data_IF_983107870246
#
_entry.id   IF_983107870246
#
_cell.length_a   1.000
_cell.length_b   1.000
_cell.length_c   1.000
_cell.angle_alpha   90.00
_cell.angle_beta   90.00
_cell.angle_gamma   90.00
#
_symmetry.space_group_name_H-M   'P 1'
#
loop_
_entity.id
_entity.type
_entity.pdbx_description
1 polymer ?
#
# COMPACT_ATOMS: atom_id res chain seq x y z
N UNK A 1 18.90 15.76 -4.99
CA UNK A 1 18.62 16.69 -4.00
C UNK A 1 17.42 16.77 -2.87
N UNK A 2 17.08 15.63 -2.17
CA UNK A 2 16.18 15.79 -1.72
C UNK A 2 16.05 16.87 -0.58
N UNK A 3 15.22 17.94 -0.80
CA UNK A 3 15.19 19.10 0.32
C UNK A 3 14.01 18.88 1.15
N UNK A 4 13.78 18.89 2.55
CA UNK A 4 12.59 19.27 3.26
C UNK A 4 11.46 20.00 2.61
N UNK A 5 10.93 19.74 1.74
CA UNK A 5 9.95 20.61 0.66
C UNK A 5 8.50 19.91 1.93
N UNK A 6 7.77 21.10 1.94
CA UNK A 6 6.37 21.29 2.92
C UNK A 6 5.44 20.65 1.97
N UNK A 7 4.67 19.75 2.40
CA UNK A 7 3.66 19.00 1.33
C UNK A 7 2.71 19.86 1.18
N UNK A 8 1.85 19.87 -0.50
CA UNK A 8 0.79 20.56 -0.52
C UNK A 8 -0.73 19.72 -0.84
N UNK A 9 -1.25 20.31 0.03
CA UNK A 9 -2.58 19.48 0.39
C UNK A 9 -3.55 20.54 0.25
N UNK A 10 -4.64 20.78 -0.49
CA UNK A 10 -5.64 21.47 -0.21
C UNK A 10 -6.91 21.06 0.22
N UNK A 11 -7.77 21.21 0.97
CA UNK A 11 -9.08 21.25 1.15
C UNK A 11 -10.39 21.80 -0.01
N UNK A 12 -11.00 21.06 -0.89
CA UNK A 12 -11.99 21.02 -1.52
C UNK A 12 -13.27 20.61 -0.90
N UNK A 13 -14.33 21.10 -1.36
CA UNK A 13 -15.81 20.86 -0.48
C UNK A 13 -16.11 20.63 -2.08
N UNK A 14 -17.26 18.85 -1.97
CA UNK A 14 -17.76 18.58 -2.80
C UNK A 14 -19.51 18.55 -1.89
N UNK A 15 -20.84 18.18 -2.98
CA UNK A 15 -21.54 17.41 -2.86
C UNK A 15 -21.14 16.11 -2.91
N UNK A 16 -22.20 15.31 -2.52
CA UNK A 16 -22.39 13.61 -3.12
C UNK A 16 -22.59 13.26 -4.61
N UNK A 17 -23.56 13.86 -4.56
CA UNK A 17 -23.57 14.46 -6.36
C UNK A 17 -22.57 14.54 -7.25
N UNK A 18 -21.83 15.26 -6.56
CA UNK A 18 -20.39 15.93 -7.36
C UNK A 18 -19.09 14.61 -7.80
N UNK A 19 -19.90 14.27 -6.49
CA UNK A 19 -18.27 13.00 -6.02
C UNK A 19 -18.73 11.61 -7.09
N UNK A 20 -19.97 11.47 -7.06
CA UNK A 20 -20.94 10.64 -7.40
C UNK A 20 -20.95 10.70 -9.58
N UNK A 21 -20.54 11.73 -9.79
CA UNK A 21 -20.21 12.13 -11.10
C UNK A 21 -19.06 12.03 -11.80
N UNK A 22 -17.86 12.39 -11.05
CA UNK A 22 -16.76 12.27 -10.90
C UNK A 22 -16.26 10.52 -10.68
N UNK A 23 -16.87 9.72 -9.93
CA UNK A 23 -16.86 8.15 -9.80
C UNK A 23 -17.85 7.56 -11.22
N UNK A 24 -18.90 7.91 -11.66
CA UNK A 24 -19.36 7.86 -13.30
C UNK A 24 -18.50 7.73 -14.30
N UNK A 25 -17.46 8.98 -14.07
CA UNK A 25 -16.86 9.12 -15.19
C UNK A 25 -15.58 9.00 -15.53
N UNK A 26 -15.15 7.62 -13.97
CA UNK A 26 -13.99 6.94 -13.76
C UNK A 26 -13.12 7.78 -13.05
N UNK A 27 -12.85 9.59 -12.96
CA UNK A 27 -12.28 10.49 -12.40
C UNK A 27 -12.27 10.65 -10.48
N UNK A 28 -12.70 9.40 -10.18
CA UNK A 28 -12.47 8.84 -8.60
C UNK A 28 -11.76 7.16 -8.84
N UNK A 29 -10.78 7.10 -8.31
CA UNK A 29 -10.10 6.30 -8.48
C UNK A 29 -10.38 5.45 -6.79
N UNK A 30 -10.79 4.26 -6.63
CA UNK A 30 -10.66 3.34 -5.67
C UNK A 30 -9.44 1.93 -5.60
N UNK A 31 -8.30 2.37 -5.06
CA UNK A 31 -7.24 1.02 -5.16
C UNK A 31 -7.85 -0.18 -5.00
N UNK A 32 -7.51 -1.41 -4.96
CA UNK A 32 -7.76 -2.94 -4.73
C UNK A 32 -7.82 -2.97 -3.44
N UNK A 33 -9.06 -3.56 -2.86
CA UNK A 33 -8.61 -3.95 -1.64
C UNK A 33 -9.19 -5.72 -1.39
N UNK A 34 -9.35 -6.34 -0.39
CA UNK A 34 -9.46 -7.64 -0.34
C UNK A 34 -11.03 -7.67 -0.44
N UNK A 35 -11.76 -9.05 -0.66
CA UNK A 35 -13.11 -9.19 -0.86
C UNK A 35 -13.83 -9.01 0.62
N UNK A 36 -14.46 -8.13 0.78
CA UNK A 36 -15.56 -7.48 1.59
C UNK A 36 -16.95 -8.69 1.29
N UNK A 37 -17.46 -9.12 2.91
CA UNK A 37 -18.43 -9.57 2.78
C UNK A 37 -19.73 -9.03 2.47
N UNK A 38 -20.56 -9.57 1.79
CA UNK A 38 -21.64 -8.41 1.34
C UNK A 38 -22.25 -8.08 2.39
N UNK A 39 -22.34 -8.67 3.67
CA UNK A 39 -23.41 -7.78 5.35
C UNK A 39 -22.70 -7.11 5.47
N UNK A 40 -21.14 -7.17 5.20
CA UNK A 40 -20.27 -5.83 6.01
C UNK A 40 -20.71 -4.48 5.33
N UNK A 41 -20.44 -5.03 3.78
CA UNK A 41 -20.66 -3.86 2.77
C UNK A 41 -21.80 -3.03 3.08
N UNK A 42 -23.04 -4.03 3.05
CA UNK A 42 -24.82 -3.70 3.47
C UNK A 42 -24.17 -2.80 5.12
N UNK A 43 -23.88 -3.08 5.70
CA UNK A 43 -23.32 -2.28 7.10
C UNK A 43 -23.07 -1.55 7.46
N UNK A 44 -21.81 -0.90 6.24
CA UNK A 44 -20.95 0.66 6.35
C UNK A 44 -21.78 0.98 5.65
N UNK A 45 -22.48 0.64 4.39
CA UNK A 45 -23.52 1.69 3.72
C UNK A 45 -24.25 2.30 4.76
N UNK A 46 -25.18 1.47 4.91
CA UNK A 46 -26.45 1.77 5.89
C UNK A 46 -26.25 3.02 7.10
N UNK A 47 -24.63 2.32 7.61
CA UNK A 47 -24.27 3.14 9.07
C UNK A 47 -23.97 5.04 8.13
N UNK A 48 -23.51 4.67 6.86
CA UNK A 48 -23.51 6.31 6.07
C UNK A 48 -24.09 6.72 6.24
N UNK A 49 -25.11 6.14 5.31
CA UNK A 49 -26.42 6.82 4.55
C UNK A 49 -27.48 7.25 5.77
N UNK A 50 -28.01 6.35 6.92
CA UNK A 50 -28.35 6.89 8.28
C UNK A 50 -27.74 8.21 8.82
N UNK A 51 -26.19 8.42 8.49
CA UNK A 51 -25.56 9.67 9.23
C UNK A 51 -25.61 10.90 8.26
N UNK A 52 -25.96 10.80 6.62
CA UNK A 52 -25.86 11.55 6.17
C UNK A 52 -27.34 12.17 6.13
N UNK A 53 -28.17 11.08 6.10
CA UNK A 53 -29.86 11.46 6.36
C UNK A 53 -29.83 12.24 7.61
N UNK A 54 -29.35 12.69 8.38
CA UNK A 54 -29.40 13.03 9.91
C UNK A 54 -28.89 14.33 9.56
N UNK A 55 -28.24 14.63 8.33
CA UNK A 55 -27.19 15.98 8.11
C UNK A 55 -25.89 15.64 8.98
N UNK A 56 -25.32 14.28 9.31
CA UNK A 56 -24.50 14.33 9.45
C UNK A 56 -23.19 14.46 8.29
N UNK A 57 -22.46 15.42 8.68
CA UNK A 57 -21.39 15.16 6.72
C UNK A 57 -21.06 13.88 6.77
N UNK A 58 -20.19 13.67 6.07
CA UNK A 58 -19.51 12.62 5.61
C UNK A 58 -17.73 13.11 6.02
N UNK A 59 -17.09 11.61 6.74
CA UNK A 59 -15.69 12.07 7.26
C UNK A 59 -15.08 12.91 5.82
N UNK A 60 -14.63 13.47 6.21
CA UNK A 60 -13.28 13.86 5.44
C UNK A 60 -12.41 12.55 5.03
N UNK A 61 -11.89 12.98 3.55
CA UNK A 61 -11.50 11.92 2.41
C UNK A 61 -9.61 12.59 2.15
N UNK A 62 -8.47 11.92 2.44
CA UNK A 62 -7.90 11.94 1.53
C UNK A 62 -8.03 11.43 0.09
N UNK A 63 -7.51 12.25 -0.55
CA UNK A 63 -6.65 11.56 -1.56
C UNK A 63 -5.74 12.20 -2.62
N UNK A 64 -5.32 11.71 -3.49
CA UNK A 64 -4.03 11.89 -4.24
C UNK A 64 -4.53 12.23 -5.44
N UNK A 65 -4.48 13.54 -5.93
CA UNK A 65 -4.38 13.93 -7.32
C UNK A 65 -3.15 13.46 -8.66
N UNK A 66 -3.81 12.79 -9.27
CA UNK A 66 -3.09 12.20 -10.18
C UNK A 66 -2.60 13.11 -11.53
N UNK A 67 -1.77 13.15 -12.32
CA UNK A 67 -1.03 13.89 -13.20
C UNK A 67 -2.13 13.78 -14.38
N UNK A 68 -3.44 12.77 -14.67
CA UNK A 68 -4.10 12.60 -15.75
C UNK A 68 -5.84 13.64 -15.12
N UNK A 69 -5.53 14.30 -13.57
CA UNK A 69 -6.55 15.07 -13.71
C UNK A 69 -7.53 13.75 -12.48
N UNK A 70 -7.88 12.66 -12.62
CA UNK A 70 -7.65 11.67 -12.28
C UNK A 70 -7.45 11.78 -10.30
N UNK A 71 -8.72 11.23 -9.30
CA UNK A 71 -8.26 11.59 -7.77
C UNK A 71 -8.17 10.02 -7.41
N UNK A 72 -7.07 9.14 -7.05
CA UNK A 72 -6.92 8.20 -5.96
C UNK A 72 -7.23 8.89 -4.59
N UNK A 73 -8.43 7.80 -4.14
CA UNK A 73 -8.65 7.54 -2.52
C UNK A 73 -8.10 6.95 -1.65
N UNK A 74 -7.34 7.12 -0.70
CA UNK A 74 -6.89 7.32 -0.15
C UNK A 74 -7.16 6.10 1.32
N UNK A 75 -8.28 6.30 1.79
CA UNK A 75 -9.63 5.79 2.98
C UNK A 75 -9.53 4.59 3.03
N UNK A 76 -9.24 4.04 4.22
CA UNK A 76 -9.41 2.76 4.48
C UNK A 76 -10.14 2.23 4.38
N UNK A 77 -10.94 3.17 5.49
CA UNK A 77 -12.57 2.62 5.56
C UNK A 77 -13.76 2.17 4.77
N UNK A 78 -13.60 2.29 3.21
CA UNK A 78 -14.49 1.92 2.18
C UNK A 78 -15.90 2.65 2.49
N UNK A 79 -15.77 3.65 3.36
CA UNK A 79 -17.21 4.36 3.34
C UNK A 79 -17.39 4.42 2.03
N UNK A 80 -16.92 5.76 1.44
CA UNK A 80 -17.02 6.21 0.27
C UNK A 80 -17.09 5.39 -1.03
N UNK A 81 -16.34 4.23 -1.38
CA UNK A 81 -16.20 3.47 -2.32
C UNK A 81 -17.86 2.89 -1.78
N UNK A 82 -18.46 2.35 -0.86
CA UNK A 82 -19.41 1.39 -0.68
C UNK A 82 -20.54 2.41 -0.66
N UNK A 83 -20.66 3.75 -0.66
CA UNK A 83 -21.36 4.79 -1.29
C UNK A 83 -22.01 5.36 -2.46
N UNK A 84 -20.55 5.25 -3.44
CA UNK A 84 -20.90 5.10 -4.66
C UNK A 84 -21.34 4.35 -5.19
N UNK A 85 -21.29 3.20 -4.71
CA UNK A 85 -21.13 2.22 -5.22
C UNK A 85 -22.50 1.47 -4.98
N UNK A 86 -23.25 1.90 -4.14
CA UNK A 86 -24.78 1.83 -3.06
C UNK A 86 -25.22 2.73 -4.22
N UNK A 87 -24.47 3.73 -4.35
CA UNK A 87 -25.91 4.90 -5.80
C UNK A 87 -25.43 4.60 -6.79
N UNK A 88 -24.58 3.99 -7.45
CA UNK A 88 -24.48 3.37 -8.51
C UNK A 88 -25.38 1.86 -9.51
N UNK A 89 -25.55 1.23 -8.34
CA UNK A 89 -26.34 -0.16 -8.87
C UNK A 89 -28.03 0.39 -8.47
N UNK A 90 -27.92 1.22 -7.43
CA UNK A 90 -29.37 1.22 -7.03
C UNK A 90 -30.11 0.53 -6.10
N UNK A 91 -31.76 1.21 -6.10
CA UNK A 91 -32.50 0.46 -5.14
C UNK A 91 -33.06 -0.93 -5.56
N UNK A 92 -32.99 -2.34 -5.26
CA UNK A 92 -33.96 -3.14 -5.95
C UNK A 92 -34.32 -4.30 -4.97
N UNK A 93 -34.67 -3.79 -3.35
CA UNK A 93 -34.94 -4.57 -3.00
C UNK A 93 -36.44 -3.72 -1.74
N UNK A 94 -37.60 -4.89 -1.62
CA UNK A 94 -38.44 -3.91 -0.80
C UNK A 94 -38.10 -3.70 0.72
N UNK A 95 -36.90 -4.34 1.82
CA UNK A 95 -36.44 -4.05 2.73
C UNK A 95 -36.14 -3.14 2.88
N UNK A 96 -35.15 -2.33 1.50
CA UNK A 96 -34.56 -0.89 2.04
C UNK A 96 -35.27 0.03 1.86
N UNK A 97 -36.74 0.04 1.09
CA UNK A 97 -37.75 1.06 1.21
C UNK A 97 -38.23 0.81 2.78
N UNK A 98 -38.23 -0.05 3.01
CA UNK A 98 -39.02 -0.18 4.62
C UNK A 98 -37.88 0.95 5.57
N UNK A 99 -36.64 0.43 5.51
CA UNK A 99 -35.70 1.32 6.41
C UNK A 99 -35.80 2.80 5.92
N UNK A 100 -36.08 2.96 4.75
CA UNK A 100 -36.26 4.58 4.83
C UNK A 100 -37.46 5.12 5.19
N UNK A 101 -38.09 3.98 5.20
CA UNK A 101 -39.92 4.53 5.72
C UNK A 101 -39.32 5.07 6.95
N UNK A 102 -38.81 4.01 7.64
CA UNK A 102 -38.71 3.95 9.40
C UNK A 102 -37.88 5.11 9.98
N UNK A 103 -36.86 5.37 8.62
CA UNK A 103 -36.53 7.07 8.65
C UNK A 103 -36.71 8.02 8.92
N UNK A 104 -38.71 7.84 8.02
CA UNK A 104 -39.49 9.00 8.33
C UNK A 104 -39.45 9.63 7.12
N UNK A 105 -39.03 9.16 5.79
CA UNK A 105 -39.18 9.39 4.82
C UNK A 105 -40.20 8.97 3.93
N UNK A 106 -41.10 9.82 3.58
CA UNK A 106 -42.45 9.41 2.55
C UNK A 106 -42.30 8.67 1.70
N UNK A 107 -40.85 9.12 0.74
CA UNK A 107 -40.39 8.57 -0.56
C UNK A 107 -39.04 8.69 -0.08
N UNK A 108 -38.55 7.52 -1.51
CA UNK A 108 -36.77 7.57 -1.46
C UNK A 108 -36.26 8.45 -2.53
N UNK A 109 -37.13 9.29 -2.85
CA UNK A 109 -36.68 10.59 -3.61
C UNK A 109 -36.19 11.62 -2.48
N UNK A 110 -37.04 11.54 -1.48
CA UNK A 110 -36.82 12.63 -0.10
C UNK A 110 -35.57 12.60 0.39
N UNK A 111 -35.09 10.92 0.61
CA UNK A 111 -34.17 9.98 0.99
C UNK A 111 -32.53 10.52 0.47
N UNK A 112 -32.58 10.29 -1.08
CA UNK A 112 -31.44 10.54 -2.01
C UNK A 112 -31.09 11.82 -1.68
N UNK A 113 -32.33 12.58 -2.20
CA UNK A 113 -32.26 13.91 -1.93
C UNK A 113 -30.98 14.92 -0.97
N UNK A 114 -31.50 14.65 0.35
CA UNK A 114 -30.76 14.29 1.52
C UNK A 114 -29.18 13.95 1.20
N UNK A 115 -29.28 12.58 1.03
CA UNK A 115 -28.14 12.02 0.61
C UNK A 115 -27.02 12.59 -0.89
N UNK A 116 -27.65 13.53 -1.54
CA UNK A 116 -27.01 13.97 -2.69
C UNK A 116 -26.33 15.10 -2.15
N UNK A 117 -27.32 16.18 -1.84
CA UNK A 117 -26.85 17.29 -1.12
C UNK A 117 -25.80 17.84 0.06
N UNK A 118 -25.98 16.37 0.67
CA UNK A 118 -24.73 16.20 1.72
C UNK A 118 -23.61 16.41 1.50
N UNK A 119 -21.93 16.82 2.73
CA UNK A 119 -21.16 17.65 1.75
C UNK A 119 -19.81 16.66 2.03
N UNK A 120 -19.33 16.91 1.07
CA UNK A 120 -18.12 15.63 1.20
C UNK A 120 -16.93 16.64 1.51
N UNK A 121 -15.75 16.54 2.49
CA UNK A 121 -14.72 17.26 2.21
C UNK A 121 -13.31 16.28 1.82
N UNK A 122 -12.60 16.59 0.84
CA UNK A 122 -11.53 16.26 0.31
C UNK A 122 -10.13 16.89 0.70
N UNK A 123 -9.06 16.18 1.30
CA UNK A 123 -7.70 16.45 1.62
C UNK A 123 -7.74 15.95 0.02
N UNK A 124 -7.18 17.08 -0.42
CA UNK A 124 -6.43 16.45 -2.04
C UNK A 124 -4.57 16.96 -1.56
N UNK A 125 -4.12 15.73 -1.69
CA UNK A 125 -2.73 16.30 -2.11
C UNK A 125 -1.69 16.15 -3.90
N UNK A 126 -1.41 17.37 -3.76
CA UNK A 126 -1.23 18.34 -5.39
C UNK A 126 -0.62 17.04 -5.96
N UNK A 127 -0.74 16.80 -7.78
CA UNK A 127 -0.20 16.10 -8.29
C UNK A 127 1.46 16.33 -8.72
N UNK A 128 1.20 17.70 -8.09
CA UNK A 128 3.16 18.57 -7.86
C UNK A 128 3.87 18.12 -7.06
N UNK A 129 3.56 16.93 -6.06
CA UNK A 129 4.15 16.72 -4.92
C UNK A 129 4.59 15.25 -5.60
N UNK A 130 5.93 14.92 -5.46
CA UNK A 130 6.61 13.66 -5.86
C UNK A 130 5.86 12.37 -5.20
N UNK A 131 5.26 11.17 -6.21
CA UNK A 131 4.70 10.31 -5.67
C UNK A 131 4.90 9.31 -4.16
N UNK A 132 5.71 9.71 -3.59
CA UNK A 132 6.59 9.40 -2.26
C UNK A 132 5.53 9.75 -1.36
N UNK A 133 5.70 11.15 -1.82
CA UNK A 133 5.04 12.11 -0.46
C UNK A 133 3.34 11.64 -0.81
N UNK A 134 2.72 11.34 -1.89
CA UNK A 134 1.22 10.65 -1.15
C UNK A 134 1.22 9.85 -1.25
N UNK A 135 2.10 8.65 -0.67
CA UNK A 135 2.03 7.70 -0.28
C UNK A 135 2.87 7.72 1.29
N UNK A 136 3.67 8.70 1.68
CA UNK A 136 3.96 9.07 3.09
C UNK A 136 2.30 9.62 3.98
N UNK A 137 1.70 10.91 3.00
CA UNK A 137 0.74 11.11 4.03
C UNK A 137 -0.47 10.15 4.17
N UNK A 138 -0.60 8.87 2.75
CA UNK A 138 -1.60 8.03 3.21
C UNK A 138 -1.39 7.01 4.19
N UNK A 139 -0.36 6.54 4.41
CA UNK A 139 0.52 5.96 5.29
C UNK A 139 0.22 6.61 6.79
N UNK A 140 0.68 7.14 6.95
CA UNK A 140 0.34 8.41 8.04
C UNK A 140 -1.09 8.55 8.42
N UNK A 141 -1.83 8.88 7.56
CA UNK A 141 -3.33 9.32 8.16
C UNK A 141 -4.27 8.18 8.54
N UNK A 142 -4.01 7.39 7.34
CA UNK A 142 -4.73 6.06 6.89
C UNK A 142 -4.84 4.33 8.07
N UNK A 143 -3.04 4.90 8.47
CA UNK A 143 -2.18 3.60 8.97
C UNK A 143 -2.67 2.26 8.19
N UNK A 144 -2.36 2.38 6.74
CA UNK A 144 -2.12 1.56 5.88
C UNK A 144 -1.75 0.15 6.11
N UNK A 145 -1.92 -0.93 6.02
CA UNK A 145 -1.44 -2.24 6.40
C UNK A 145 -0.33 -1.85 4.81
N UNK A 146 0.31 -3.18 4.75
CA UNK A 146 1.41 -3.49 3.91
C UNK A 146 0.81 -3.72 2.51
N UNK A 147 -0.35 -4.83 2.49
CA UNK A 147 -0.96 -4.98 1.45
C UNK A 147 -1.95 -3.60 0.61
N UNK A 148 -2.41 -2.94 1.46
CA UNK A 148 -3.05 -1.43 0.97
C UNK A 148 -1.95 -0.87 0.35
N UNK A 149 -0.88 -0.30 0.82
CA UNK A 149 -0.17 0.58 0.73
C UNK A 149 1.23 -0.37 -0.79
N UNK A 150 1.23 -1.58 -1.25
CA UNK A 150 1.14 -2.12 -2.17
C UNK A 150 0.18 -1.80 -3.43
N UNK A 151 -1.40 -2.03 -2.64
CA UNK A 151 -2.23 -1.65 -3.78
C UNK A 151 -1.95 -0.31 -4.37
N UNK A 152 -1.85 0.80 -3.35
CA UNK A 152 -1.91 1.96 -3.86
C UNK A 152 -0.52 2.44 -4.43
N UNK A 153 0.88 1.92 -4.41
CA UNK A 153 1.35 1.51 -5.25
C UNK A 153 1.17 1.52 -6.87
N UNK A 154 0.76 0.09 -6.88
CA UNK A 154 0.06 -0.13 -8.08
C UNK A 154 -0.54 0.56 -8.77
N UNK A 155 -1.13 1.71 -8.39
CA UNK A 155 -2.16 2.81 -8.81
C UNK A 155 -1.30 4.06 -9.25
N UNK A 156 -0.90 4.39 -8.45
CA UNK A 156 0.41 5.63 -8.66
C UNK A 156 1.77 5.88 -9.16
N UNK A 157 2.21 4.38 -9.60
CA UNK A 157 3.36 4.04 -10.15
C UNK A 157 2.74 3.15 -11.36
N UNK A 158 1.53 3.45 -11.80
CA UNK A 158 0.90 2.65 -13.57
C UNK A 158 1.75 2.62 -13.93
N UNK A 159 2.14 2.23 -15.20
CA UNK A 159 3.27 2.41 -16.18
C UNK A 159 4.59 1.76 -16.08
N UNK A 160 5.13 1.98 -14.85
CA UNK A 160 6.73 1.82 -14.77
C UNK A 160 7.12 0.63 -14.73
N UNK A 161 6.74 0.00 -15.65
CA UNK A 161 6.93 -2.04 -15.43
C UNK A 161 6.74 -2.34 -14.57
N UNK A 162 5.77 -2.23 -13.77
CA UNK A 162 5.03 -2.82 -12.89
C UNK A 162 4.51 -4.65 -13.25
N UNK A 163 3.71 -4.25 -14.42
CA UNK A 163 3.50 -5.15 -14.82
C UNK A 163 3.87 -6.53 -15.29
N UNK A 164 5.48 -6.40 -15.56
CA UNK A 164 6.70 -7.44 -15.15
C UNK A 164 6.48 -7.89 -13.98
N UNK A 165 6.62 -7.22 -12.60
CA UNK A 165 6.32 -7.58 -11.65
C UNK A 165 4.94 -8.53 -11.53
N UNK A 166 3.95 -8.44 -12.03
CA UNK A 166 2.67 -9.49 -11.64
C UNK A 166 2.97 -10.34 -12.34
N UNK A 167 3.61 -10.27 -13.59
CA UNK A 167 4.01 -11.60 -14.04
C UNK A 167 5.31 -12.86 -13.30
N UNK A 168 6.36 -11.56 -12.95
CA UNK A 168 7.29 -12.34 -12.37
C UNK A 168 6.65 -13.26 -10.89
N UNK A 169 5.68 -12.75 -10.18
CA UNK A 169 5.09 -12.86 -9.10
C UNK A 169 4.14 -13.81 -9.34
N UNK A 170 3.48 -14.23 -9.93
CA UNK A 170 2.34 -14.78 -10.42
C UNK A 170 3.02 -16.35 -10.70
N UNK A 171 4.81 -16.85 -10.76
CA UNK A 171 5.09 -17.89 -11.05
C UNK A 171 5.21 -18.51 -9.48
N UNK A 172 5.43 -17.17 -8.38
CA UNK A 172 5.64 -17.87 -7.11
C UNK A 172 3.84 -18.05 -6.27
N UNK A 173 2.99 -17.33 -6.90
CA UNK A 173 1.58 -17.46 -6.16
C UNK A 173 0.26 -16.91 -6.96
N UNK A 174 -0.50 -17.70 -7.41
CA UNK A 174 -1.42 -16.59 -8.62
C UNK A 174 -2.70 -16.16 -7.85
N UNK A 175 -2.58 -16.68 -6.47
CA UNK A 175 -4.12 -16.15 -5.55
C UNK A 175 -3.64 -14.67 -5.41
N UNK A 176 -4.93 -13.74 -5.83
CA UNK A 176 -4.80 -12.30 -6.25
C UNK A 176 -4.33 -11.51 -4.41
N UNK A 177 -5.09 -12.31 -3.54
CA UNK A 177 -4.46 -11.52 -2.12
C UNK A 177 -2.76 -12.11 -1.60
N UNK A 178 -2.53 -13.39 -2.41
CA UNK A 178 -0.90 -13.45 -2.34
C UNK A 178 -0.17 -12.74 -3.09
N UNK A 179 -0.83 -12.20 -4.56
CA UNK A 179 0.01 -11.28 -5.36
C UNK A 179 0.58 -10.28 -4.79
N UNK A 180 -0.50 -9.30 -3.60
CA UNK A 180 0.15 -7.90 -3.39
C UNK A 180 0.99 -8.18 -2.44
N UNK A 181 1.11 -9.69 -1.45
CA UNK A 181 1.82 -9.59 -0.37
C UNK A 181 2.98 -10.13 -0.96
N UNK A 182 3.31 -10.71 -2.46
CA UNK A 182 4.46 -11.24 -2.99
C UNK A 182 5.34 -9.55 -3.69
N UNK A 183 4.54 -8.60 -4.30
CA UNK A 183 4.72 -7.67 -4.95
C UNK A 183 5.07 -6.69 -3.68
N UNK A 184 4.99 -6.73 -2.17
CA UNK A 184 5.67 -5.95 -1.63
C UNK A 184 6.40 -6.43 -1.04
N UNK A 185 6.35 -7.93 -1.08
CA UNK A 185 8.02 -8.08 -0.52
C UNK A 185 9.39 -8.11 -1.61
N UNK A 186 8.57 -8.34 -2.49
CA UNK A 186 9.82 -8.23 -3.53
C UNK A 186 10.14 -7.01 -4.40
N UNK A 187 9.50 -5.86 -4.00
CA UNK A 187 9.58 -4.47 -4.27
C UNK A 187 10.97 -3.88 -3.53
N UNK A 188 11.06 -4.54 -2.13
CA UNK A 188 11.62 -4.17 -0.40
C UNK A 188 12.80 -5.07 -0.64
N UNK A 189 12.75 -6.43 -1.41
CA UNK A 189 14.30 -6.78 -1.69
C UNK A 189 14.76 -6.59 -3.02
N UNK A 190 14.22 -6.03 -3.47
CA UNK A 190 15.21 -5.38 -5.12
C UNK A 190 15.64 -3.98 -4.14
N UNK A 191 15.15 -3.42 -3.46
CA UNK A 191 15.23 -1.78 -3.28
C UNK A 191 17.08 -2.21 -2.27
N UNK A 192 16.36 -3.60 -1.54
CA UNK A 192 18.21 -3.69 -0.30
C UNK A 192 18.81 -4.32 -1.18
N UNK A 193 18.79 -4.94 -2.45
CA UNK A 193 20.03 -4.88 -3.25
C UNK A 193 20.47 -4.01 -4.27
N UNK A 194 19.40 -2.55 -4.61
CA UNK A 194 20.05 -1.53 -5.19
C UNK A 194 20.85 -1.21 -3.50
N UNK A 195 20.63 -0.95 -2.55
CA UNK A 195 21.15 -0.54 -2.17
C UNK A 195 22.86 -1.38 -1.80
N UNK A 196 22.79 -2.33 -1.57
CA UNK A 196 24.02 -2.64 -1.63
C UNK A 196 24.81 -2.90 -2.56
N UNK A 197 24.28 -2.37 -4.18
CA UNK A 197 25.17 -2.88 -5.03
C UNK A 197 25.46 -1.52 -5.29
N UNK A 198 25.25 -0.53 -4.73
CA UNK A 198 25.85 1.06 -4.43
C UNK A 198 24.37 1.56 -6.11
N UNK A 199 24.07 1.19 -5.91
CA UNK A 199 22.90 1.46 -7.55
C UNK A 199 22.32 2.82 -6.70
N UNK A 200 22.40 3.33 -5.50
CA UNK A 200 22.10 4.68 -5.08
C UNK A 200 23.07 5.61 -4.42
N UNK A 201 22.83 6.66 -5.16
CA UNK A 201 24.53 7.37 -4.56
C UNK A 201 24.39 7.99 -3.29
N UNK A 202 25.40 7.66 -1.99
CA UNK A 202 25.33 7.54 -0.56
C UNK A 202 24.95 9.04 -0.42
N UNK A 203 25.40 10.12 -1.37
CA UNK A 203 25.72 11.40 -0.64
C UNK A 203 23.70 11.58 -0.62
N UNK A 204 23.50 11.61 -2.06
CA UNK A 204 22.16 11.80 -2.69
C UNK A 204 20.79 11.29 -1.52
N UNK A 205 21.10 9.67 -1.34
CA UNK A 205 20.11 9.08 -0.57
C UNK A 205 20.91 8.78 1.15
N UNK A 206 21.90 9.80 1.47
CA UNK A 206 21.89 9.63 2.92
C UNK A 206 20.43 9.51 3.53
N UNK A 207 19.75 10.70 3.67
CA UNK A 207 19.00 11.03 4.28
C UNK A 207 17.30 10.18 4.09
N UNK A 208 17.39 10.05 3.42
CA UNK A 208 16.42 8.84 2.73
C UNK A 208 15.39 7.87 2.97
N UNK A 209 13.95 8.02 3.58
CA UNK A 209 12.97 7.05 3.66
C UNK A 209 12.77 6.15 3.05
N UNK A 210 12.20 4.83 3.39
CA UNK A 210 11.50 3.69 3.00
C UNK A 210 10.93 4.39 1.31
N UNK A 211 9.86 5.38 1.73
CA UNK A 211 9.01 6.17 0.64
C UNK A 211 9.84 6.48 -0.16
N UNK A 212 10.71 6.81 -0.10
CA UNK A 212 11.79 7.80 -1.19
C UNK A 212 12.58 6.79 -2.15
N UNK A 213 13.18 5.50 -1.27
CA UNK A 213 14.08 4.68 -1.58
C UNK A 213 13.01 3.39 -2.60
N UNK A 214 12.06 3.23 -1.88
CA UNK A 214 11.09 2.55 -2.93
C UNK A 214 10.65 3.41 -4.46
N UNK A 215 10.38 4.50 -4.17
CA UNK A 215 10.22 5.20 -5.26
C UNK A 215 11.24 5.42 -6.50
N UNK A 216 12.67 5.57 -5.74
CA UNK A 216 13.62 5.23 -6.81
C UNK A 216 14.37 3.91 -7.62
N UNK A 217 13.93 2.87 -6.58
CA UNK A 217 13.53 1.47 -6.68
C UNK A 217 12.89 1.53 -8.15
N UNK A 218 11.64 1.92 -8.18
CA UNK A 218 10.46 1.67 -9.24
C UNK A 218 11.44 2.62 -10.49
N UNK A 219 11.96 3.58 -10.31
CA UNK A 219 12.57 4.44 -11.14
C UNK A 219 13.74 3.60 -12.01
N UNK A 220 14.41 3.17 -11.28
CA UNK A 220 15.64 2.51 -11.51
C UNK A 220 15.43 1.34 -12.40
N UNK A 221 13.92 0.30 -11.68
CA UNK A 221 13.92 -0.44 -12.47
C UNK A 221 13.59 -0.31 -13.77
N UNK A 222 13.06 0.83 -14.20
CA UNK A 222 13.01 1.21 -15.54
C UNK A 222 14.10 0.63 -16.37
N UNK A 223 15.54 0.90 -16.07
CA UNK A 223 16.56 0.81 -16.91
C UNK A 223 17.02 -0.70 -16.74
N UNK A 224 16.52 -1.70 -16.08
CA UNK A 224 16.75 -3.01 -15.80
C UNK A 224 16.39 -3.76 -16.51
N UNK A 225 16.76 -5.06 -17.38
CA UNK A 225 16.82 -6.03 -18.29
C UNK A 225 15.67 -6.91 -17.45
N UNK A 226 14.70 -7.67 -18.08
CA UNK A 226 14.79 -9.03 -18.00
C UNK A 226 15.30 -10.31 -17.10
N UNK A 227 16.06 -9.89 -17.78
CA UNK A 227 17.37 -11.38 -17.09
C UNK A 227 17.83 -11.01 -15.54
N UNK A 228 18.29 -9.77 -16.04
CA UNK A 228 18.38 -8.89 -13.76
C UNK A 228 17.14 -9.35 -13.32
N UNK A 229 16.05 -9.10 -13.84
CA UNK A 229 14.77 -8.90 -12.69
C UNK A 229 14.29 -10.61 -12.86
N UNK A 230 14.87 -11.42 -13.79
CA UNK A 230 14.49 -12.69 -13.60
C UNK A 230 15.37 -13.14 -12.26
N UNK A 231 16.69 -13.32 -12.52
CA UNK A 231 17.63 -13.84 -11.47
C UNK A 231 17.46 -13.37 -10.18
N UNK A 232 16.82 -11.90 -9.95
CA UNK A 232 16.47 -11.73 -8.42
C UNK A 232 14.96 -12.04 -7.92
N UNK A 233 14.34 -12.36 -8.55
CA UNK A 233 13.04 -13.20 -9.04
C UNK A 233 13.04 -14.67 -7.95
N UNK A 234 14.26 -15.30 -8.67
CA UNK A 234 14.50 -16.75 -8.82
C UNK A 234 15.29 -17.22 -7.61
N UNK A 235 16.18 -15.58 -6.58
CA UNK A 235 16.65 -16.19 -5.60
C UNK A 235 15.65 -15.57 -4.76
N UNK A 236 15.15 -14.59 -4.97
CA UNK A 236 13.42 -14.45 -3.91
C UNK A 236 12.78 -15.46 -3.46
N UNK A 237 12.63 -16.45 -4.17
CA UNK A 237 11.41 -17.09 -4.27
C UNK A 237 12.03 -18.61 -3.75
N UNK A 238 13.52 -18.90 -3.90
CA UNK A 238 13.92 -19.48 -3.16
C UNK A 238 13.96 -19.32 -1.85
N UNK A 239 14.55 -17.96 -1.20
CA UNK A 239 14.14 -17.34 0.06
C UNK A 239 12.60 -17.08 0.85
N UNK A 240 11.89 -17.25 0.17
CA UNK A 240 10.43 -17.17 0.03
C UNK A 240 10.12 -18.74 0.27
N UNK A 241 10.11 -19.93 -0.40
CA UNK A 241 10.14 -20.93 0.17
C UNK A 241 10.51 -21.14 1.22
N UNK A 242 11.58 -21.67 1.23
CA UNK A 242 12.38 -21.86 2.60
C UNK A 242 11.90 -20.84 3.81
N UNK A 243 11.93 -19.84 3.77
CA UNK A 243 11.09 -18.68 4.95
C UNK A 243 10.32 -19.32 5.66
N UNK A 244 9.37 -20.38 4.54
CA UNK A 244 7.60 -20.60 4.71
C UNK A 244 7.73 -21.97 5.01
N UNK A 245 9.14 -22.72 5.59
CA UNK A 245 9.39 -23.99 5.43
C UNK A 245 9.19 -24.30 7.18
N UNK A 246 8.92 -25.47 7.65
CA UNK A 246 8.28 -25.32 9.02
C UNK A 246 9.90 -25.48 9.51
N UNK A 247 10.70 -25.80 9.37
CA UNK A 247 12.37 -25.89 9.83
C UNK A 247 12.60 -24.87 10.23
N UNK A 248 12.26 -23.56 9.65
CA UNK A 248 12.49 -22.16 9.82
C UNK A 248 11.96 -21.60 10.75
N UNK A 249 10.66 -22.63 11.39
CA UNK A 249 10.21 -21.96 12.48
C UNK A 249 10.56 -22.16 14.05
N UNK A 250 12.05 -22.58 14.26
CA UNK A 250 12.66 -23.38 14.65
C UNK A 250 13.40 -21.75 15.37
N UNK A 251 13.63 -21.16 14.20
CA UNK A 251 14.43 -20.05 14.75
C UNK A 251 13.79 -18.19 14.12
N UNK A 252 13.42 -18.51 13.79
CA UNK A 252 12.54 -17.48 13.18
C UNK A 252 11.19 -17.21 14.39
N UNK A 253 10.77 -15.80 14.89
CA UNK A 253 9.62 -15.98 16.21
C UNK A 253 8.34 -16.31 15.22
N UNK A 254 7.65 -17.36 16.04
CA UNK A 254 6.14 -17.29 15.29
C UNK A 254 5.43 -16.18 15.24
N UNK A 255 4.38 -15.93 14.49
CA UNK A 255 3.76 -15.17 13.60
C UNK A 255 4.24 -13.37 13.72
N UNK A 256 4.94 -13.46 12.87
CA UNK A 256 5.54 -12.30 12.53
C UNK A 256 4.62 -11.38 11.14
N UNK A 257 4.53 -9.92 11.70
CA UNK A 257 3.45 -9.34 10.94
C UNK A 257 4.38 -9.30 9.42
N UNK A 258 3.34 -9.09 8.41
CA UNK A 258 4.19 -8.68 6.85
C UNK A 258 5.22 -8.57 6.79
N UNK A 259 5.31 -6.88 7.85
CA UNK A 259 6.30 -6.39 7.54
C UNK A 259 7.72 -6.55 8.12
N UNK A 260 7.61 -7.08 8.65
CA UNK A 260 8.37 -8.20 9.47
C UNK A 260 9.47 -9.03 8.76
N UNK A 261 8.50 -9.73 8.52
CA UNK A 261 8.99 -11.11 7.35
C UNK A 261 9.43 -10.34 6.26
N UNK A 262 9.15 -9.58 6.07
CA UNK A 262 9.85 -8.52 4.60
C UNK A 262 10.84 -8.18 4.47
N UNK A 263 11.55 -7.43 6.06
CA UNK A 263 12.83 -7.22 6.46
C UNK A 263 13.72 -8.55 6.39
N UNK A 264 12.98 -9.69 6.82
CA UNK A 264 14.23 -11.34 7.03
C UNK A 264 14.36 -11.63 5.75
N UNK A 265 13.20 -11.52 4.61
CA UNK A 265 13.48 -11.93 3.44
C UNK A 265 14.69 -10.80 2.83
N UNK A 266 14.79 -9.85 2.72
CA UNK A 266 15.65 -8.53 2.47
C UNK A 266 16.61 -9.25 3.08
N UNK A 267 16.76 -8.97 4.00
CA UNK A 267 18.50 -9.39 4.81
C UNK A 267 19.17 -10.78 5.06
N UNK A 268 17.81 -11.46 4.47
CA UNK A 268 18.59 -12.87 4.12
C UNK A 268 19.21 -13.29 2.71
N UNK A 269 18.12 -12.39 1.71
CA UNK A 269 19.12 -12.07 0.28
C UNK A 269 20.46 -11.52 0.61
N UNK A 270 20.40 -10.22 1.17
CA UNK A 270 21.75 -9.69 1.23
C UNK A 270 22.84 -10.18 1.57
N UNK A 271 22.44 -11.32 3.03
CA UNK A 271 23.48 -12.08 3.47
C UNK A 271 24.11 -12.95 3.25
N UNK A 272 23.04 -13.85 1.67
CA UNK A 272 23.76 -15.01 0.58
C UNK A 272 24.53 -14.05 -0.05
N UNK A 273 24.49 -12.67 -0.65
CA UNK A 273 25.37 -12.21 -1.64
C UNK A 273 26.67 -11.03 -0.63
N UNK A 274 26.47 -11.29 0.38
CA UNK A 274 27.55 -10.90 1.09
C UNK A 274 28.79 -12.20 1.26
N UNK A 275 28.38 -13.70 0.71
CA UNK A 275 29.05 -14.62 0.75
C UNK A 275 30.00 -15.24 2.18
N UNK A 276 29.51 -14.95 3.59
CA UNK A 276 29.73 -15.67 4.37
C UNK A 276 30.12 -17.60 4.52
N UNK A 277 30.68 -17.61 5.17
CA UNK A 277 30.47 -19.37 5.62
C UNK A 277 29.71 -19.66 6.68
N UNK A 278 28.79 -18.21 7.51
CA UNK A 278 28.36 -18.92 8.20
C UNK A 278 26.91 -19.64 7.50
N UNK A 279 26.20 -20.06 8.26
CA UNK A 279 24.72 -20.40 8.66
C UNK A 279 23.85 -19.54 8.71
N UNK A 280 23.23 -19.50 8.07
CA UNK A 280 21.71 -18.20 7.68
C UNK A 280 21.31 -18.43 8.88
N UNK A 281 20.25 -20.02 9.57
CA UNK A 281 20.06 -20.49 10.78
C UNK A 281 21.03 -19.83 12.08
N UNK A 282 21.95 -19.91 11.82
CA UNK A 282 22.34 -19.12 13.47
C UNK A 282 22.75 -17.99 13.58
N UNK A 283 22.45 -17.25 12.22
CA UNK A 283 22.91 -15.90 12.73
C UNK A 283 21.47 -15.02 12.68
N UNK A 284 20.44 -15.50 11.97
CA UNK A 284 18.92 -14.98 12.27
C UNK A 284 18.31 -15.98 13.37
N UNK A 285 18.84 -16.69 14.23
CA UNK A 285 19.06 -17.37 15.67
C UNK A 285 19.35 -16.42 16.70
N UNK A 286 20.41 -15.42 16.39
CA UNK A 286 21.44 -14.57 17.01
C UNK A 286 20.35 -13.57 17.87
N UNK A 287 19.91 -13.35 18.69
CA UNK A 287 18.88 -12.34 19.93
C UNK A 287 19.36 -10.58 18.81
N UNK A 288 20.28 -10.60 18.90
CA UNK A 288 20.87 -9.09 18.59
C UNK A 288 20.77 -8.66 16.85
N UNK A 289 20.88 -9.78 16.09
CA UNK A 289 20.53 -9.47 14.76
C UNK A 289 19.38 -9.52 14.39
N UNK A 290 18.10 -10.30 15.03
CA UNK A 290 16.72 -10.81 15.09
C UNK A 290 16.30 -8.97 15.58
N UNK A 291 16.59 -8.24 16.66
CA UNK A 291 16.28 -7.19 17.48
C UNK A 291 16.69 -5.62 16.08
N UNK A 292 17.88 -6.24 15.36
CA UNK A 292 18.43 -5.30 14.53
C UNK A 292 17.38 -4.98 13.16
N UNK A 293 17.33 -6.35 12.77
CA UNK A 293 16.34 -6.77 11.73
C UNK A 293 15.12 -6.06 11.93
N UNK A 294 14.59 -6.04 13.16
CA UNK A 294 13.21 -5.99 13.36
C UNK A 294 13.17 -4.93 13.47
N UNK A 295 13.71 -4.07 13.65
CA UNK A 295 13.88 -2.46 14.46
C UNK A 295 14.52 -1.65 13.15
N UNK A 296 14.59 -1.94 12.58
CA UNK A 296 15.59 -1.41 10.92
C UNK A 296 13.85 -0.40 10.05
N UNK A 297 13.69 0.52 10.17
CA UNK A 297 13.20 1.26 9.57
C UNK A 297 13.00 1.46 8.22
N UNK A 298 13.68 0.87 7.39
CA UNK A 298 14.36 0.55 6.14
C UNK A 298 14.39 1.70 5.50
N UNK A 299 14.80 2.86 6.05
CA UNK A 299 15.50 4.00 5.16
C UNK A 299 17.23 3.53 5.19
N UNK A 300 17.64 4.66 4.19
CA UNK A 300 19.29 4.14 3.91
C UNK A 300 19.92 4.07 4.66
N UNK A 301 19.87 4.43 5.84
CA UNK A 301 21.42 4.27 6.75
C UNK A 301 20.96 3.11 7.72
N UNK A 302 19.53 3.19 7.90
CA UNK A 302 19.67 1.90 9.04
C UNK A 302 19.37 0.41 8.18
N UNK A 303 19.25 0.45 6.36
CA UNK A 303 20.06 -0.35 5.43
C UNK A 303 21.35 -0.89 5.47
N UNK A 304 21.82 0.22 5.12
CA UNK A 304 23.34 0.60 4.95
C UNK A 304 24.32 -0.23 6.77
N UNK A 305 23.99 0.42 7.65
CA UNK A 305 24.20 0.09 8.84
C UNK A 305 23.99 -1.82 9.46
N UNK A 306 23.38 -2.32 8.59
CA UNK A 306 23.35 -4.10 8.54
C UNK A 306 23.41 -4.65 7.56
N UNK A 307 23.92 -4.06 6.70
CA UNK A 307 24.99 -4.56 5.33
C UNK A 307 26.35 -4.26 5.81
N UNK A 308 26.63 -3.23 6.75
CA UNK A 308 27.97 -2.86 6.86
C UNK A 308 28.42 -4.32 8.60
N UNK A 309 27.46 -4.35 9.35
CA UNK A 309 27.20 -5.45 10.03
C UNK A 309 28.10 -6.93 9.53
N UNK A 310 27.04 -7.36 8.47
CA UNK A 310 27.17 -8.28 7.83
C UNK A 310 28.41 -8.46 7.28
N UNK A 311 28.92 -7.69 6.46
CA UNK A 311 30.66 -7.10 5.72
C UNK A 311 31.59 -7.46 7.08
N UNK A 312 31.52 -6.74 8.05
CA UNK A 312 32.35 -6.88 8.72
C UNK A 312 32.05 -8.29 9.72
N UNK A 313 31.49 -9.02 9.27
CA UNK A 313 31.39 -10.39 10.67
C UNK A 313 31.17 -10.04 12.11
N UNK A 314 30.25 -8.51 12.15
CA UNK A 314 29.62 -8.19 13.54
C UNK A 314 28.41 -9.01 13.79
N UNK A 315 28.28 -10.36 14.18
CA UNK A 315 27.11 -10.77 13.86
C UNK A 315 27.14 -11.01 15.59
#
# INVERSE_FOLDING_TARGET
MHKNQRIIIDTRTYVVDEIFERYKRGMLIFYKKGLTTKNRENKITWEVLKALARGIPFPPVYVSELQTGEMLVLDKSDRLRFLMKYLDYGYDNYEEYLKIQEMGYGSERDFLKDIFYSPIFLHVIDYMNPRYMHMQVGAFVEEWSATQEQSIRNVLYRGAKLQVFEELVSRINDSPKMRLIIQYNFIYFIMVDFVMHREFDDNEYRDADRFQLLEETIYELKYKDYGFLRELCDQFEYLYWRFNRKESREWLPPRMSLEVKMKYLCFMGAWMRVGSNHNMDDIFGNRRIRNIVRDCDMGYQSINRILDDFRRGNL
#
